data_IF_946837696341
#
_entry.id   IF_946837696341
#
_cell.length_a   1.000
_cell.length_b   1.000
_cell.length_c   1.000
_cell.angle_alpha   90.00
_cell.angle_beta   90.00
_cell.angle_gamma   90.00
#
_symmetry.space_group_name_H-M   'P 1'
#
loop_
_entity.id
_entity.type
_entity.pdbx_description
1 polymer ?
#
# COMPACT_ATOMS: atom_id res chain seq x y z
N UNK A 1 4.57 6.21 -17.53
CA UNK A 1 3.27 6.99 -18.19
C UNK A 1 3.79 8.71 -17.17
N UNK A 2 3.42 9.72 -17.82
CA UNK A 2 4.05 10.89 -17.61
C UNK A 2 3.38 11.32 -15.95
N UNK A 3 1.97 10.81 -15.56
CA UNK A 3 1.80 10.94 -14.39
C UNK A 3 2.88 9.55 -12.79
N UNK A 4 3.54 8.99 -13.64
CA UNK A 4 4.31 8.11 -12.59
C UNK A 4 5.27 9.12 -12.41
N UNK A 5 5.77 10.24 -13.20
CA UNK A 5 6.52 10.80 -12.52
C UNK A 5 6.31 12.02 -11.87
N UNK A 6 6.77 12.02 -10.52
CA UNK A 6 6.49 12.77 -9.51
C UNK A 6 6.79 14.39 -10.38
N UNK A 7 5.37 14.67 -9.96
CA UNK A 7 5.01 16.70 -10.15
C UNK A 7 5.34 17.19 -8.92
N UNK A 8 6.46 17.86 -8.43
CA UNK A 8 6.20 17.97 -7.21
C UNK A 8 5.83 19.39 -7.28
N UNK A 9 5.13 20.31 -8.24
CA UNK A 9 4.57 21.17 -8.13
C UNK A 9 3.17 21.04 -7.31
N UNK A 10 2.34 19.75 -8.13
CA UNK A 10 1.12 19.55 -7.87
C UNK A 10 1.14 18.25 -7.71
N UNK A 11 1.58 17.38 -6.81
CA UNK A 11 1.90 16.45 -5.72
C UNK A 11 3.41 16.57 -4.79
N UNK A 12 3.30 17.74 -3.69
CA UNK A 12 3.91 18.18 -3.33
C UNK A 12 4.61 17.15 -2.13
N UNK A 13 3.99 15.66 -1.98
CA UNK A 13 4.28 15.12 -1.27
C UNK A 13 3.62 13.91 -1.22
N UNK A 14 4.55 12.61 -1.53
CA UNK A 14 3.80 10.96 -1.63
C UNK A 14 3.50 10.71 -2.63
N UNK A 15 4.24 10.50 -3.59
CA UNK A 15 3.89 9.92 -5.12
C UNK A 15 4.01 8.63 -5.20
N UNK A 16 5.76 7.52 -5.33
CA UNK A 16 6.09 6.80 -5.16
C UNK A 16 6.11 6.36 -3.84
N UNK A 17 5.60 5.13 -3.30
CA UNK A 17 5.90 4.84 -1.95
C UNK A 17 6.11 3.96 -1.40
N UNK A 18 5.09 2.54 -1.83
CA UNK A 18 5.05 1.48 -1.04
C UNK A 18 5.73 0.82 -2.27
N UNK A 19 6.36 -0.30 -2.20
CA UNK A 19 7.01 -0.97 -3.34
C UNK A 19 7.05 -2.66 -2.96
N UNK A 20 6.94 -3.61 -3.75
CA UNK A 20 7.59 -4.83 -3.45
C UNK A 20 8.16 -5.25 -5.04
N UNK A 21 8.52 -6.77 -4.68
CA UNK A 21 8.80 -6.77 -5.89
C UNK A 21 8.45 -8.44 -6.14
N UNK A 22 8.50 -9.64 -7.37
CA UNK A 22 7.84 -10.82 -7.90
C UNK A 22 8.92 -11.52 -7.53
N UNK A 23 8.91 -12.90 -6.89
CA UNK A 23 9.85 -13.53 -6.17
C UNK A 23 11.27 -13.84 -6.92
N UNK A 24 11.16 -13.78 -8.25
CA UNK A 24 12.13 -14.17 -9.48
C UNK A 24 12.48 -12.50 -9.30
N UNK A 25 12.38 -11.39 -9.11
CA UNK A 25 13.31 -9.93 -8.90
C UNK A 25 12.58 -9.77 -10.35
N UNK A 26 11.68 -10.06 -11.37
CA UNK A 26 11.89 -9.31 -12.99
C UNK A 26 10.17 -8.56 -13.33
N UNK A 27 9.83 -8.42 -11.70
CA UNK A 27 8.83 -6.76 -12.04
C UNK A 27 8.87 -6.47 -10.50
N UNK A 28 8.71 -5.28 -10.08
CA UNK A 28 8.51 -4.33 -9.45
C UNK A 28 7.00 -4.03 -9.22
N UNK A 29 6.36 -3.69 -8.32
CA UNK A 29 5.30 -2.97 -8.16
C UNK A 29 5.11 -2.13 -7.58
N UNK A 30 5.10 -0.61 -7.73
CA UNK A 30 4.91 0.39 -6.71
C UNK A 30 3.41 1.78 -6.88
N UNK A 31 3.22 1.35 -5.52
CA UNK A 31 1.84 2.04 -5.23
C UNK A 31 2.04 3.65 -5.05
N UNK A 32 1.42 4.46 -6.02
CA UNK A 32 1.37 6.05 -5.69
C UNK A 32 0.53 6.42 -5.03
N UNK A 33 0.58 7.15 -4.18
CA UNK A 33 0.07 7.21 -2.75
C UNK A 33 -0.89 8.45 -3.30
N UNK A 34 -1.11 9.43 -3.64
CA UNK A 34 -1.81 10.12 -4.34
C UNK A 34 -3.17 9.95 -5.00
N UNK A 35 -2.55 9.24 -6.06
CA UNK A 35 -3.16 8.61 -7.65
C UNK A 35 -4.10 7.22 -7.39
N UNK A 36 -3.71 6.85 -5.68
CA UNK A 36 -4.75 5.36 -5.45
C UNK A 36 -4.18 4.89 -6.79
N UNK A 37 -2.68 4.62 -7.59
CA UNK A 37 -2.75 4.19 -8.83
C UNK A 37 -1.34 2.96 -8.27
N UNK A 38 -1.86 1.57 -8.55
CA UNK A 38 0.20 0.47 -8.95
C UNK A 38 0.12 0.40 -10.57
N UNK A 39 1.53 0.63 -10.31
CA UNK A 39 2.35 0.69 -11.60
C UNK A 39 3.22 -0.93 -11.57
N UNK A 40 3.02 -1.44 -12.86
CA UNK A 40 4.40 -2.53 -12.85
C UNK A 40 5.43 -1.83 -13.21
N UNK A 41 6.67 -2.43 -13.17
CA UNK A 41 8.16 -1.64 -13.25
C UNK A 41 8.80 -2.93 -13.71
N UNK A 42 9.39 -3.04 -14.93
CA UNK A 42 10.37 -3.62 -15.14
C UNK A 42 11.34 -3.13 -14.76
N UNK A 43 12.80 -3.60 -13.69
CA UNK A 43 13.65 -3.33 -13.11
C UNK A 43 14.93 -2.87 -13.56
N UNK A 44 14.85 -3.85 -14.74
CA UNK A 44 16.23 -3.71 -15.88
C UNK A 44 16.14 -2.41 -16.57
N UNK A 45 15.45 -2.53 -17.61
CA UNK A 45 14.70 -1.22 -18.40
C UNK A 45 14.07 0.16 -17.64
N UNK A 46 13.32 0.49 -16.89
CA UNK A 46 12.80 1.39 -16.22
C UNK A 46 11.07 1.45 -16.65
N UNK A 47 10.78 0.46 -17.77
CA UNK A 47 9.86 0.42 -18.07
C UNK A 47 8.29 0.08 -17.34
N UNK A 48 7.44 1.22 -17.64
CA UNK A 48 6.37 1.22 -16.10
C UNK A 48 5.21 0.92 -17.40
N UNK A 49 4.06 0.10 -16.98
CA UNK A 49 3.06 -0.02 -17.26
C UNK A 49 2.28 -0.15 -16.05
N UNK A 50 0.85 0.83 -16.30
CA UNK A 50 -0.14 1.21 -15.10
C UNK A 50 -1.12 -0.45 -15.19
N UNK A 51 -1.16 -0.93 -13.90
CA UNK A 51 -1.90 -2.47 -13.11
C UNK A 51 -3.47 -1.48 -13.20
N UNK A 52 -4.22 -1.75 -14.19
CA UNK A 52 -5.46 -1.55 -13.92
C UNK A 52 -6.61 -2.12 -13.04
N UNK A 53 -6.86 -1.58 -12.18
CA UNK A 53 -7.87 -2.53 -10.70
C UNK A 53 -8.95 -2.05 -10.35
N UNK A 54 -9.90 -3.26 -10.79
CA UNK A 54 -11.22 -3.16 -10.64
C UNK A 54 -12.12 -3.79 -9.31
N UNK A 55 -12.61 -3.17 -8.93
CA UNK A 55 -12.83 -1.53 -9.30
C UNK A 55 -11.82 -0.24 -8.82
N UNK A 56 -11.83 0.60 -9.20
CA UNK A 56 -10.56 1.16 -9.12
C UNK A 56 -10.14 1.70 -7.33
N UNK A 57 -9.10 1.68 -7.09
CA UNK A 57 -8.90 1.83 -5.96
C UNK A 57 -8.96 3.61 -5.30
N UNK A 58 -9.09 3.48 -4.10
CA UNK A 58 -9.09 5.36 -3.92
C UNK A 58 -8.86 4.98 -2.48
N UNK A 59 -7.73 6.53 -1.94
CA UNK A 59 -7.12 6.57 -0.85
C UNK A 59 -6.15 7.11 -1.44
N UNK A 60 -5.17 6.77 0.04
CA UNK A 60 -3.61 6.45 0.13
C UNK A 60 -3.06 5.37 0.28
N UNK A 61 -2.28 4.79 -0.89
CA UNK A 61 -1.44 3.99 -0.89
C UNK A 61 -0.19 3.96 -0.11
N UNK A 62 -0.18 3.51 1.28
CA UNK A 62 1.17 3.62 2.06
C UNK A 62 2.03 2.38 1.44
N UNK A 63 2.08 1.49 2.21
CA UNK A 63 2.95 0.11 1.98
C UNK A 63 2.69 -0.84 1.11
N UNK A 64 2.92 -1.97 0.57
CA UNK A 64 3.01 -2.56 -0.23
C UNK A 64 3.08 -4.24 0.34
N UNK A 65 2.54 -5.10 0.15
CA UNK A 65 2.93 -6.82 0.12
C UNK A 65 2.38 -7.80 -0.77
N UNK A 66 3.13 -8.63 -1.37
CA UNK A 66 2.87 -9.60 -2.17
C UNK A 66 2.91 -11.12 -1.58
N UNK A 67 1.96 -11.68 -2.07
CA UNK A 67 1.99 -13.09 -1.57
C UNK A 67 1.16 -13.94 -2.75
N UNK A 68 2.11 -14.25 -4.03
CA UNK A 68 1.70 -14.71 -4.95
C UNK A 68 1.32 -14.08 -6.10
N UNK A 69 -0.47 -13.88 -6.23
CA UNK A 69 -0.79 -12.57 -7.08
C UNK A 69 -1.80 -11.75 -6.14
N UNK A 70 -1.62 -12.02 -4.67
CA UNK A 70 -2.38 -11.80 -3.76
C UNK A 70 -1.87 -9.93 -3.46
N UNK A 71 -1.83 -8.85 -3.52
CA UNK A 71 -1.29 -7.66 -3.34
C UNK A 71 -1.73 -7.39 -1.92
N UNK A 72 -1.26 -7.03 -0.93
CA UNK A 72 -2.31 -6.45 -0.30
C UNK A 72 -1.57 -4.93 0.13
N UNK A 73 -2.51 -3.59 0.63
CA UNK A 73 -1.96 -2.57 0.42
C UNK A 73 -1.83 -1.82 1.66
N UNK A 74 -1.41 -1.10 2.48
CA UNK A 74 -2.21 -0.60 3.95
C UNK A 74 -2.56 1.34 3.30
N UNK A 75 -3.44 1.09 3.70
CA UNK A 75 -4.00 2.56 3.13
C UNK A 75 -4.53 3.47 4.73
N UNK A 76 -3.88 4.28 5.41
CA UNK A 76 -3.83 4.87 6.48
C UNK A 76 -5.75 6.21 6.03
N UNK A 77 -5.85 6.72 7.26
CA UNK A 77 -6.59 7.80 7.10
C UNK A 77 -8.41 7.19 6.91
N UNK A 78 -9.18 8.21 6.24
CA UNK A 78 -10.41 7.72 6.37
C UNK A 78 -11.27 6.18 5.69
N UNK A 79 -10.28 5.72 4.96
CA UNK A 79 -10.68 4.53 4.58
C UNK A 79 -9.43 2.94 4.92
N UNK A 80 -9.27 3.57 6.44
CA UNK A 80 -8.26 3.02 7.03
C UNK A 80 -8.28 1.23 6.88
N UNK A 81 -7.25 1.11 6.82
CA UNK A 81 -7.56 -0.69 6.49
C UNK A 81 -6.31 -1.64 5.45
N UNK A 82 -6.30 -2.47 5.16
CA UNK A 82 -5.43 -3.62 4.38
C UNK A 82 -6.55 -3.98 2.90
N UNK A 83 -6.61 -2.78 2.07
CA UNK A 83 -6.76 -3.17 0.90
C UNK A 83 -6.46 -4.66 0.29
N UNK A 84 -6.75 -5.53 -0.08
CA UNK A 84 -6.76 -6.66 -1.20
C UNK A 84 -6.73 -7.17 -2.26
N UNK A 85 -6.03 -7.01 -3.20
CA UNK A 85 -5.98 -7.42 -4.67
C UNK A 85 -5.76 -8.28 -5.17
N UNK A 86 -6.17 -9.00 -6.04
CA UNK A 86 -5.31 -10.43 -7.05
C UNK A 86 -5.13 -9.72 -7.97
N UNK A 87 -4.17 -9.91 -8.32
CA UNK A 87 -3.26 -9.28 -9.92
C UNK A 87 -3.18 -10.55 -10.69
N UNK A 88 -3.72 -10.23 -11.96
CA UNK A 88 -3.58 -11.16 -13.15
C UNK A 88 -2.16 -11.50 -13.13
N UNK A 89 -2.00 -12.78 -14.14
CA UNK A 89 -0.65 -13.36 -14.25
C UNK A 89 0.29 -12.50 -14.84
N UNK A 90 -0.32 -11.40 -15.81
CA UNK A 90 1.10 -10.62 -16.30
C UNK A 90 1.18 -9.10 -15.17
N UNK A 91 0.35 -9.23 -14.32
CA UNK A 91 0.33 -7.73 -13.11
C UNK A 91 0.37 -6.78 -14.25
N UNK A 92 -0.73 -7.01 -14.58
CA UNK A 92 -1.02 -5.66 -15.68
C UNK A 92 -2.77 -5.27 -15.21
N UNK A 93 -3.18 -6.28 -14.71
CA UNK A 93 -5.03 -5.68 -14.25
C UNK A 93 -5.04 -6.99 -12.38
N UNK A 94 -6.18 -6.14 -12.01
CA UNK A 94 -6.36 -6.95 -10.56
C UNK A 94 -7.60 -6.59 -10.24
N UNK A 95 -8.86 -7.50 -9.67
CA UNK A 95 -9.36 -7.17 -8.85
C UNK A 95 -9.55 -6.84 -7.69
N UNK A 96 -10.33 -5.95 -7.28
CA UNK A 96 -10.17 -5.69 -5.69
C UNK A 96 -11.24 -6.03 -5.40
N UNK A 97 -10.68 -7.02 -3.98
CA UNK A 97 -11.40 -8.21 -3.76
C UNK A 97 -11.93 -7.66 -2.34
N UNK A 98 -11.43 -6.55 -1.54
CA UNK A 98 -12.10 -6.21 -0.46
C UNK A 98 -11.44 -5.45 0.57
N UNK A 99 -10.92 -5.45 1.91
CA UNK A 99 -10.45 -4.74 2.76
C UNK A 99 -10.84 -5.52 3.84
N UNK A 100 -8.96 -5.70 4.63
CA UNK A 100 -8.89 -6.51 6.20
C UNK A 100 -8.68 -5.16 6.95
N UNK A 101 -9.36 -5.09 8.30
CA UNK A 101 -10.19 -4.53 8.92
C UNK A 101 -9.29 -5.11 10.71
N UNK A 102 -8.53 -4.01 11.82
CA UNK A 102 -8.45 -4.76 12.77
C UNK A 102 -9.14 -3.27 13.63
N UNK A 103 -9.63 -4.03 14.91
CA UNK A 103 -9.88 -2.34 15.42
C UNK A 103 -8.84 -1.77 16.38
N UNK A 104 -7.43 -2.52 16.37
CA UNK A 104 -6.20 -1.75 16.75
C UNK A 104 -5.62 -1.33 15.47
N UNK A 105 -6.02 -1.12 15.13
CA UNK A 105 -5.07 -0.15 13.40
C UNK A 105 -5.42 1.46 13.91
N UNK A 106 -4.25 1.50 13.50
CA UNK A 106 -4.26 3.05 13.88
C UNK A 106 -3.05 4.20 12.70
N UNK A 107 -3.30 4.49 11.85
CA UNK A 107 -2.07 4.67 10.77
C UNK A 107 -1.31 3.54 10.48
N UNK A 108 -2.59 2.75 9.57
CA UNK A 108 -2.07 1.62 8.77
C UNK A 108 -0.58 2.56 8.13
N UNK A 109 0.90 2.14 8.27
CA UNK A 109 1.77 2.30 7.08
C UNK A 109 2.58 1.11 6.70
N UNK A 110 3.16 0.34 6.83
CA UNK A 110 3.76 -0.66 6.04
C UNK A 110 3.35 -2.16 6.80
N UNK A 111 4.04 -3.36 5.76
CA UNK A 111 3.70 -3.96 6.84
C UNK A 111 5.03 -5.02 6.32
N UNK A 112 4.54 -6.97 6.58
CA UNK A 112 5.33 -7.88 6.24
C UNK A 112 4.78 -9.07 6.83
N UNK A 113 5.07 -10.14 5.50
CA UNK A 113 4.16 -11.67 5.77
C UNK A 113 5.74 -12.08 6.83
N UNK A 114 5.05 -12.82 7.83
CA UNK A 114 5.40 -13.94 8.82
C UNK A 114 4.64 -14.80 8.69
N UNK A 115 4.93 -16.26 8.62
CA UNK A 115 4.56 -17.52 8.69
C UNK A 115 2.74 -17.36 8.03
N UNK A 116 1.85 -17.68 8.54
CA UNK A 116 0.17 -17.62 8.12
C UNK A 116 -0.04 -16.09 8.22
N UNK A 117 0.80 -15.06 8.84
CA UNK A 117 0.05 -13.68 9.17
C UNK A 117 0.26 -12.81 8.54
N UNK A 118 0.08 -11.47 8.19
CA UNK A 118 0.35 -10.31 8.03
C UNK A 118 0.80 -9.30 9.36
N UNK A 119 1.76 -8.65 9.19
CA UNK A 119 2.17 -7.37 10.49
C UNK A 119 2.13 -6.27 9.89
N UNK A 120 1.06 -5.51 10.37
CA UNK A 120 0.88 -4.41 9.87
C UNK A 120 1.39 -3.49 10.70
N UNK A 121 2.06 -2.37 10.42
CA UNK A 121 2.64 -1.37 11.76
C UNK A 121 1.68 -0.11 10.94
N UNK A 122 1.81 0.17 12.63
CA UNK A 122 0.43 1.66 13.11
C UNK A 122 1.44 3.08 13.24
N UNK A 123 1.65 3.76 12.51
CA UNK A 123 1.86 4.98 12.78
C UNK A 123 1.81 6.12 13.23
N UNK A 124 0.10 5.50 14.51
CA UNK A 124 -0.50 6.63 15.01
C UNK A 124 -0.09 8.09 14.44
N UNK A 125 -0.84 8.59 13.56
CA UNK A 125 -0.46 9.92 12.81
C UNK A 125 -0.94 11.30 13.54
N UNK A 126 -1.57 10.68 14.58
CA UNK A 126 -2.83 11.63 15.33
C UNK A 126 -1.90 11.81 16.68
N UNK A 127 -1.20 11.06 17.15
CA UNK A 127 -0.02 10.89 17.91
C UNK A 127 0.89 11.57 18.36
N UNK A 128 1.34 12.16 17.54
CA UNK A 128 2.51 12.98 17.45
C UNK A 128 2.58 14.32 18.14
N UNK A 129 3.60 14.19 19.10
CA UNK A 129 4.04 15.22 20.43
C UNK A 129 5.18 15.82 19.41
N UNK A 130 4.86 17.13 19.53
CA UNK A 130 6.24 18.59 19.05
C UNK A 130 6.16 19.46 20.11
N UNK A 131 8.08 19.41 20.81
CA UNK A 131 8.51 20.67 21.54
C UNK A 131 9.15 21.73 20.50
N UNK A 132 8.98 22.92 20.37
CA UNK A 132 9.55 23.44 19.90
C UNK A 132 10.01 23.49 18.44
N UNK A 133 8.57 22.45 18.00
CA UNK A 133 8.76 22.58 16.14
C UNK A 133 9.45 21.36 15.70
N UNK A 134 9.90 20.14 17.25
CA UNK A 134 10.95 19.04 17.01
C UNK A 134 9.93 18.26 17.52
N UNK A 135 9.71 16.79 16.64
CA UNK A 135 8.89 15.65 16.71
C UNK A 135 9.53 14.52 18.29
N UNK A 136 8.90 15.11 19.25
CA UNK A 136 9.64 14.07 20.79
C UNK A 136 9.09 12.87 21.05
N UNK A 137 7.89 12.65 20.49
CA UNK A 137 7.38 11.19 20.66
C UNK A 137 6.38 10.90 19.83
N UNK A 138 5.94 9.64 19.49
CA UNK A 138 5.12 9.12 18.28
C UNK A 138 5.25 7.43 19.16
N UNK A 139 3.74 7.39 19.77
CA UNK A 139 3.38 5.60 19.95
C UNK A 139 3.49 4.88 18.22
N UNK A 140 4.21 3.78 18.68
CA UNK A 140 4.01 2.80 17.40
C UNK A 140 3.38 1.09 17.78
N UNK A 141 2.81 0.39 17.16
CA UNK A 141 2.25 -0.70 17.23
C UNK A 141 2.64 -1.14 16.33
N UNK A 142 2.33 -2.89 16.01
CA UNK A 142 2.38 -3.37 14.96
C UNK A 142 1.13 -4.30 15.12
N UNK A 143 -0.12 -4.81 14.28
CA UNK A 143 -1.45 -5.50 14.30
C UNK A 143 -0.74 -6.73 13.64
N UNK A 144 -0.89 -7.61 14.08
CA UNK A 144 -0.95 -9.17 13.18
C UNK A 144 -2.67 -9.47 12.97
N UNK A 145 -2.18 -9.50 11.93
CA UNK A 145 -3.44 -9.45 11.25
C UNK A 145 -3.41 -11.13 10.57
N UNK A 146 -5.11 -12.02 10.14
CA UNK A 146 -5.43 -12.82 9.97
C UNK A 146 -5.82 -11.97 8.51
N UNK A 147 -4.79 -12.70 7.17
CA UNK A 147 -4.64 -12.32 5.77
C UNK A 147 -5.61 -12.70 4.87
N UNK A 148 -6.75 -13.78 5.29
CA UNK A 148 -7.61 -14.21 4.64
C UNK A 148 -9.22 -13.87 5.76
N UNK A 149 -9.32 -12.64 6.34
CA UNK A 149 -10.26 -12.16 7.20
C UNK A 149 -10.82 -10.54 5.91
N UNK A 150 -10.79 -11.26 4.76
CA UNK A 150 -11.15 -10.13 3.77
C UNK A 150 -12.72 -9.97 3.30
N UNK A 151 -13.17 -8.67 3.86
CA UNK A 151 -14.76 -8.21 3.62
C UNK A 151 -14.61 -7.13 2.41
N UNK A 152 -16.09 -7.94 1.82
CA UNK A 152 -16.12 -7.56 0.74
C UNK A 152 -16.73 -6.00 0.58
N UNK A 153 -16.68 -4.98 -0.17
CA UNK A 153 -17.33 -3.87 -0.04
C UNK A 153 -19.13 -4.27 -1.24
N UNK A 154 -19.86 -4.60 -0.22
CA UNK A 154 -21.26 -4.45 -0.62
C UNK A 154 -21.75 -3.58 -1.75
#
# INVERSE_FOLDING_TARGET
PDEFILDPANDPCCGANGIVSTPDGKTLIIGHSNLAALYRVDPATGDVDEIQVNPPLSGFLDGLVLKGRTLYIMTPGPQEGVFVVELDKRMLSGEFVGIITDPNMNGVASGALFGKSLYVNNAHYDSFDFENGVMIYSERSVTKLNRHAVETLD
#
